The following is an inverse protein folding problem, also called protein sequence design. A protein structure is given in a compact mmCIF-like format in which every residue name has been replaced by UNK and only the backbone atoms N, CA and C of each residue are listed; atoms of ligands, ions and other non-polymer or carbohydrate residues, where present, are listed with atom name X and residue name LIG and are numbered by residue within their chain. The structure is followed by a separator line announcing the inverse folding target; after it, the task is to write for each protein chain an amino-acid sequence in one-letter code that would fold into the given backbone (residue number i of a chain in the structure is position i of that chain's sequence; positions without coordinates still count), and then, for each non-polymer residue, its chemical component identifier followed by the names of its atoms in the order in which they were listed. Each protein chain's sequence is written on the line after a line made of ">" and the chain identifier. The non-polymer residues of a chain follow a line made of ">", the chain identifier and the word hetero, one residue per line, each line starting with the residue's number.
data_IF_831983261492
#
_entry.id   IF_831983261492
#
_cell.length_a   1.000
_cell.length_b   1.000
_cell.length_c   1.000
_cell.angle_alpha   90.00
_cell.angle_beta   90.00
_cell.angle_gamma   90.00
#
_symmetry.space_group_name_H-M   'P 1'
#
loop_
_entity.id
_entity.type
_entity.pdbx_description
1 polymer ?
#
# COMPACT_ATOMS: atom_id res chain seq x y z
N UNK A 1 14.60 -17.61 10.97
CA UNK A 1 14.34 -17.50 12.43
C UNK A 1 12.67 -17.27 11.28
N UNK A 2 11.61 -18.37 12.02
CA UNK A 2 10.42 -18.25 11.29
C UNK A 2 9.22 -16.78 11.00
N UNK A 3 9.47 -16.24 9.75
CA UNK A 3 8.47 -15.37 9.76
C UNK A 3 7.54 -14.73 10.73
N UNK A 4 6.56 -15.83 10.91
CA UNK A 4 5.49 -15.68 11.86
C UNK A 4 6.00 -15.48 13.50
N UNK A 5 7.03 -15.95 13.38
CA UNK A 5 7.65 -15.39 14.90
C UNK A 5 8.10 -14.56 15.51
N UNK A 6 8.49 -13.71 14.00
CA UNK A 6 8.84 -12.09 13.41
C UNK A 6 7.94 -11.43 13.59
N UNK A 7 6.85 -12.01 13.07
CA UNK A 7 5.61 -10.83 13.11
C UNK A 7 4.84 -10.90 14.67
N UNK A 8 5.08 -12.04 15.40
CA UNK A 8 4.60 -11.85 16.75
C UNK A 8 5.05 -11.17 17.28
N UNK A 9 6.68 -11.43 17.27
CA UNK A 9 7.62 -10.43 18.14
C UNK A 9 7.52 -8.78 17.82
N UNK A 10 7.04 -8.74 16.68
CA UNK A 10 6.98 -7.03 16.34
C UNK A 10 5.44 -6.88 16.87
N UNK A 11 4.70 -7.61 16.74
CA UNK A 11 3.18 -7.22 17.29
C UNK A 11 3.19 -7.15 18.85
N UNK A 12 3.98 -8.38 19.39
CA UNK A 12 4.17 -8.35 20.95
C UNK A 12 4.82 -7.21 21.11
N UNK A 13 6.08 -6.57 20.73
CA UNK A 13 7.13 -5.54 20.98
C UNK A 13 5.88 -4.28 21.20
N UNK A 14 5.48 -4.08 19.87
CA UNK A 14 4.52 -2.73 20.04
C UNK A 14 3.08 -2.89 20.81
N UNK A 15 2.37 -4.02 21.55
CA UNK A 15 1.26 -4.09 22.47
C UNK A 15 2.71 -3.81 23.93
N UNK A 16 3.61 -4.14 24.03
CA UNK A 16 4.23 -3.75 25.65
C UNK A 16 5.07 -2.74 25.53
N UNK A 17 5.14 -1.71 24.12
CA UNK A 17 5.62 -0.53 24.25
C UNK A 17 4.94 0.74 25.11
N UNK A 18 3.68 0.77 25.08
CA UNK A 18 2.42 1.60 26.03
C UNK A 18 2.80 1.42 27.43
N UNK A 19 2.89 0.37 28.00
CA UNK A 19 3.18 0.02 29.25
C UNK A 19 4.42 0.38 30.24
N UNK A 20 5.64 0.93 29.29
CA UNK A 20 6.59 1.21 29.55
C UNK A 20 6.81 2.58 29.98
N UNK A 21 5.54 3.38 29.10
CA UNK A 21 6.15 5.38 29.62
C UNK A 21 4.94 5.45 30.32
N UNK A 22 4.95 5.75 31.81
CA UNK A 22 4.31 6.97 32.46
C UNK A 22 5.36 7.69 32.57
N UNK A 23 5.72 8.45 31.56
CA UNK A 23 6.57 9.43 31.75
C UNK A 23 5.30 10.80 32.12
N UNK A 24 5.90 11.71 32.85
CA UNK A 24 5.43 13.07 33.72
C UNK A 24 4.85 14.07 32.66
N UNK A 25 3.84 14.21 31.75
CA UNK A 25 2.76 14.76 30.87
C UNK A 25 3.78 16.14 30.66
N UNK A 26 4.25 16.79 29.81
CA UNK A 26 4.64 18.24 29.77
C UNK A 26 3.63 19.03 29.46
N UNK A 27 3.41 19.81 30.03
CA UNK A 27 2.44 20.75 29.89
C UNK A 27 2.30 21.54 28.83
N UNK A 28 3.46 21.74 27.74
CA UNK A 28 3.17 21.89 26.39
C UNK A 28 2.70 20.64 25.04
N UNK A 29 2.53 19.96 25.69
CA UNK A 29 2.07 18.37 24.75
C UNK A 29 0.57 19.26 24.10
N UNK A 30 0.52 18.79 22.88
CA UNK A 30 -0.50 18.89 21.92
C UNK A 30 -1.23 17.88 21.96
N UNK A 31 -2.54 18.24 21.82
CA UNK A 31 -3.47 16.96 21.58
C UNK A 31 -4.74 17.60 20.50
N UNK A 32 -4.63 17.23 19.36
CA UNK A 32 -5.27 17.47 17.96
C UNK A 32 -5.55 16.56 17.46
N UNK A 33 -6.31 16.65 16.22
CA UNK A 33 -6.65 15.98 15.02
C UNK A 33 -5.75 16.42 14.05
N UNK A 34 -5.11 15.54 13.19
CA UNK A 34 -3.83 16.41 11.97
C UNK A 34 -4.31 15.43 11.02
N UNK A 35 -4.77 15.97 10.00
CA UNK A 35 -4.18 15.72 8.44
C UNK A 35 -3.24 15.44 7.74
N UNK A 36 -2.93 14.52 7.21
CA UNK A 36 -1.34 14.38 6.44
C UNK A 36 -1.80 13.92 4.80
N UNK A 37 -0.43 14.25 4.36
CA UNK A 37 -0.49 13.86 3.22
C UNK A 37 0.65 13.25 3.15
N UNK A 38 0.96 12.41 2.07
CA UNK A 38 1.96 11.40 1.99
C UNK A 38 2.75 10.77 0.83
N UNK A 39 3.50 10.34 0.72
CA UNK A 39 3.96 10.05 -0.87
C UNK A 39 5.10 9.25 -0.53
N UNK A 40 5.23 7.99 -0.60
CA UNK A 40 5.91 6.61 -0.40
C UNK A 40 6.34 5.70 -1.48
N UNK A 41 7.28 4.72 -0.97
CA UNK A 41 7.44 3.87 -2.15
C UNK A 41 7.17 2.54 -1.26
N UNK A 42 6.76 1.76 -2.80
CA UNK A 42 6.30 0.29 -2.24
C UNK A 42 7.00 -0.81 -2.77
N UNK A 43 7.55 -1.87 -2.41
CA UNK A 43 8.24 -3.21 -2.81
C UNK A 43 8.01 -4.01 -2.37
N UNK A 44 7.42 -4.98 -3.01
CA UNK A 44 7.27 -6.78 -2.81
C UNK A 44 8.18 -7.56 -2.60
N UNK A 45 8.35 -7.75 -1.14
CA UNK A 45 9.17 -9.28 -0.72
C UNK A 45 9.14 -10.19 -1.29
N UNK A 46 8.99 -10.82 -2.85
CA UNK A 46 8.98 -11.99 -3.43
C UNK A 46 9.21 -13.10 -2.23
N UNK A 47 10.61 -13.52 -1.60
CA UNK A 47 11.01 -14.68 -1.13
C UNK A 47 10.37 -15.28 0.36
N UNK A 48 9.34 -14.36 0.79
CA UNK A 48 8.57 -13.78 1.78
C UNK A 48 7.16 -14.09 1.67
N UNK A 49 6.41 -14.22 0.10
CA UNK A 49 5.35 -14.19 -0.11
C UNK A 49 4.91 -15.36 -1.10
N UNK A 50 3.74 -15.59 -0.76
CA UNK A 50 3.41 -17.33 -1.45
C UNK A 50 1.89 -17.06 -1.97
N UNK A 51 1.56 -17.81 -3.05
CA UNK A 51 0.26 -17.91 -3.62
C UNK A 51 0.23 -19.39 -3.82
N UNK A 52 -1.21 -19.63 -3.53
CA UNK A 52 -1.65 -20.88 -3.27
C UNK A 52 -3.40 -20.96 -4.59
N UNK A 53 -3.10 -21.30 -5.54
CA UNK A 53 -4.44 -21.79 -6.48
C UNK A 53 -4.28 -22.99 -7.41
N UNK A 54 -4.90 -24.22 -6.57
CA UNK A 54 -4.79 -25.57 -7.16
C UNK A 54 -5.28 -25.88 -8.15
N UNK A 55 -5.91 -24.58 -8.64
CA UNK A 55 -6.82 -25.05 -10.43
C UNK A 55 -5.95 -23.92 -11.05
N UNK A 56 -5.52 -23.09 -10.63
CA UNK A 56 -4.83 -21.93 -11.69
C UNK A 56 -3.67 -22.06 -12.58
N UNK A 57 -3.70 -21.54 -13.48
CA UNK A 57 -2.14 -21.48 -14.36
C UNK A 57 -1.11 -20.39 -13.67
N UNK A 58 0.38 -20.77 -14.17
CA UNK A 58 1.50 -19.97 -13.44
C UNK A 58 0.99 -18.46 -13.10
N UNK A 59 0.24 -17.99 -13.98
CA UNK A 59 -0.34 -16.71 -13.77
C UNK A 59 -0.78 -16.42 -12.58
N UNK A 60 -1.94 -17.28 -12.02
CA UNK A 60 -2.63 -17.24 -11.14
C UNK A 60 -2.17 -17.81 -10.14
N UNK A 61 -1.26 -18.37 -10.11
CA UNK A 61 -0.83 -18.83 -8.69
C UNK A 61 0.88 -17.88 -8.39
N UNK A 62 0.74 -16.61 -8.99
CA UNK A 62 2.19 -15.37 -9.15
C UNK A 62 1.72 -14.59 -8.05
N UNK A 63 2.85 -14.36 -6.99
CA UNK A 63 2.95 -13.58 -5.80
C UNK A 63 2.73 -12.17 -6.41
N UNK A 64 2.51 -10.58 -6.11
CA UNK A 64 2.77 -9.29 -6.18
C UNK A 64 3.74 -9.26 -6.98
N UNK A 65 5.23 -9.89 -6.42
CA UNK A 65 6.82 -9.62 -6.61
C UNK A 65 6.99 -10.32 -7.48
N UNK A 66 6.23 -11.25 -8.08
CA UNK A 66 6.53 -12.28 -9.40
C UNK A 66 5.78 -11.62 -10.14
N UNK A 67 4.69 -10.78 -9.98
CA UNK A 67 4.04 -10.32 -10.95
C UNK A 67 4.83 -8.64 -11.91
N UNK A 68 4.82 -8.38 -10.46
CA UNK A 68 5.14 -6.85 -11.10
C UNK A 68 6.87 -6.40 -10.79
N UNK A 69 7.47 -5.26 -11.49
CA UNK A 69 8.53 -4.83 -10.94
C UNK A 69 8.25 -3.51 -10.24
N UNK A 70 9.55 -3.58 -9.07
CA UNK A 70 9.10 -2.67 -7.98
C UNK A 70 10.27 -1.44 -8.20
N UNK A 71 10.38 -0.70 -7.92
CA UNK A 71 9.50 0.00 -6.97
C UNK A 71 8.35 0.66 -7.24
N UNK A 72 6.99 0.79 -6.85
CA UNK A 72 5.88 1.15 -6.80
C UNK A 72 5.53 3.11 -5.93
N UNK A 73 5.17 3.49 -6.78
CA UNK A 73 4.47 5.00 -6.05
C UNK A 73 3.68 5.06 -5.05
N UNK A 74 3.58 5.10 -4.12
CA UNK A 74 2.44 5.11 -3.09
C UNK A 74 2.29 7.17 -3.21
N UNK A 75 0.93 7.00 -2.96
CA UNK A 75 0.49 8.42 -2.63
C UNK A 75 -0.93 8.66 -1.66
N UNK A 76 -1.16 9.24 -0.74
CA UNK A 76 -2.16 9.03 0.29
C UNK A 76 -2.25 10.41 0.86
N UNK A 77 -3.33 9.96 1.74
CA UNK A 77 -3.45 10.76 2.80
C UNK A 77 -4.30 10.10 4.07
N UNK A 78 -4.07 10.79 5.16
CA UNK A 78 -4.35 9.93 6.89
C UNK A 78 -5.16 11.16 7.42
N UNK A 79 -5.42 10.80 8.12
CA UNK A 79 -6.48 11.49 9.29
C UNK A 79 -6.27 11.44 10.54
N UNK A 80 -5.40 12.05 11.38
CA UNK A 80 -4.78 11.08 12.88
C UNK A 80 -5.17 12.16 13.78
N UNK A 81 -5.71 10.94 15.42
CA UNK A 81 -5.91 11.94 16.56
C UNK A 81 -4.28 11.60 17.17
N UNK A 82 -3.48 12.68 17.57
CA UNK A 82 -2.96 12.50 18.57
C UNK A 82 -2.81 13.21 19.84
N UNK A 83 -2.96 12.25 21.00
CA UNK A 83 -3.49 12.55 22.47
C UNK A 83 -2.22 12.62 23.19
N UNK A 84 -2.39 13.35 24.20
CA UNK A 84 -1.09 14.37 25.29
C UNK A 84 -0.42 13.50 25.31
N UNK A 85 -0.42 12.26 25.62
CA UNK A 85 0.06 11.12 26.02
C UNK A 85 1.22 10.43 24.57
N UNK A 86 1.01 11.22 23.69
CA UNK A 86 1.61 10.59 22.35
C UNK A 86 0.72 9.52 22.10
N UNK A 87 -0.21 8.84 22.48
CA UNK A 87 -1.25 8.03 21.87
C UNK A 87 -1.11 8.59 20.19
N UNK A 88 -1.28 7.90 19.12
CA UNK A 88 -2.03 8.31 17.69
C UNK A 88 -3.03 7.11 17.89
N UNK A 89 -4.26 7.59 17.43
CA UNK A 89 -5.54 7.04 16.14
C UNK A 89 -5.33 7.23 14.92
N UNK A 90 -5.60 6.23 14.14
CA UNK A 90 -4.55 6.66 12.65
C UNK A 90 -5.95 5.93 12.03
N UNK A 91 -6.61 7.29 10.78
CA UNK A 91 -7.27 6.38 9.48
C UNK A 91 -6.41 6.98 8.05
N UNK A 92 -5.46 5.81 7.63
CA UNK A 92 -5.06 5.63 6.47
C UNK A 92 -5.71 5.35 5.10
N UNK A 93 -5.64 6.23 3.62
CA UNK A 93 -5.87 6.13 2.42
C UNK A 93 -4.84 6.12 1.47
N UNK A 94 -4.52 4.90 1.29
CA UNK A 94 -3.32 4.66 0.08
C UNK A 94 -4.01 4.41 -1.18
N UNK A 95 -2.98 5.40 -2.61
CA UNK A 95 -3.15 4.57 -3.48
C UNK A 95 -1.61 4.26 -4.19
N UNK A 96 -1.51 3.39 -4.32
CA UNK A 96 -0.47 2.92 -5.08
C UNK A 96 -0.34 2.84 -6.90
N UNK A 97 0.76 3.11 -7.10
CA UNK A 97 1.13 3.05 -8.38
C UNK A 97 2.34 2.01 -8.85
N UNK A 98 2.22 1.15 -10.04
CA UNK A 98 3.09 0.49 -10.47
C UNK A 98 2.84 1.00 -12.47
N UNK A 99 3.76 1.61 -13.20
CA UNK A 99 3.38 1.81 -14.58
C UNK A 99 4.08 1.16 -15.46
N UNK A 100 3.62 0.31 -16.13
CA UNK A 100 4.06 -0.50 -17.10
C UNK A 100 5.10 -1.66 -16.91
N UNK A 101 4.53 -2.07 -15.70
CA UNK A 101 5.52 -2.95 -14.73
C UNK A 101 5.22 -3.92 -14.84
N UNK A 102 4.38 -5.01 -15.45
CA UNK A 102 4.16 -6.90 -15.92
C UNK A 102 5.44 -7.48 -15.73
N UNK A 103 5.88 -8.01 -15.48
CA UNK A 103 7.01 -8.52 -15.64
C UNK A 103 6.67 -10.26 -16.80
N UNK A 104 7.66 -10.59 -17.34
CA UNK A 104 7.41 -11.58 -18.50
C UNK A 104 6.06 -11.79 -19.22
N UNK A 105 5.76 -10.34 -19.55
CA UNK A 105 4.47 -10.13 -20.18
C UNK A 105 4.33 -11.25 -21.59
N UNK A 106 5.15 -11.34 -22.12
CA UNK A 106 4.79 -12.33 -23.73
C UNK A 106 4.61 -13.83 -23.24
N UNK A 107 5.72 -14.05 -22.09
CA UNK A 107 5.46 -15.64 -21.38
C UNK A 107 3.97 -15.32 -20.59
N UNK A 108 3.44 -14.35 -20.19
CA UNK A 108 2.31 -14.65 -19.44
C UNK A 108 0.92 -14.30 -20.63
N UNK A 109 1.04 -13.99 -21.47
CA UNK A 109 0.25 -13.42 -22.28
C UNK A 109 0.37 -13.89 -23.74
N UNK A 110 1.20 -14.61 -23.82
CA UNK A 110 1.73 -15.78 -25.05
C UNK A 110 0.94 -16.08 -26.47
N UNK A 111 -0.54 -16.21 -25.62
CA UNK A 111 -1.69 -16.75 -26.80
C UNK A 111 -2.20 -15.56 -27.14
N UNK A 112 -1.82 -13.89 -26.90
CA UNK A 112 -1.99 -13.00 -27.69
C UNK A 112 -0.77 -12.45 -28.77
N UNK A 113 0.38 -12.68 -28.22
CA UNK A 113 1.44 -12.05 -28.57
C UNK A 113 1.76 -13.32 -30.26
N UNK A 114 1.66 -12.58 -31.39
CA UNK A 114 2.28 -13.20 -32.68
C UNK A 114 3.66 -13.83 -32.25
N UNK A 115 4.51 -14.40 -33.44
CA UNK A 115 5.29 -14.76 -33.34
C UNK A 115 6.64 -14.01 -33.62
N UNK A 116 6.23 -12.32 -34.15
CA UNK A 116 7.09 -11.14 -34.35
C UNK A 116 6.65 -10.37 -32.99
N UNK A 117 6.58 -10.87 -31.88
CA UNK A 117 6.16 -10.44 -30.36
C UNK A 117 5.64 -9.56 -30.63
N UNK A 118 4.67 -9.08 -31.20
CA UNK A 118 3.52 -8.24 -31.51
C UNK A 118 1.96 -8.07 -31.26
N UNK A 119 1.07 -7.70 -30.42
CA UNK A 119 0.10 -7.75 -30.61
C UNK A 119 -0.76 -6.94 -31.57
N UNK A 120 -1.18 -7.91 -32.22
CA UNK A 120 -2.22 -7.39 -33.87
C UNK A 120 -4.00 -6.80 -33.30
N UNK A 121 -3.83 -5.53 -33.41
CA UNK A 121 -4.82 -4.71 -33.19
C UNK A 121 -5.75 -4.79 -34.40
N UNK A 122 -6.98 -4.70 -34.32
CA UNK A 122 -8.36 -4.89 -35.16
C UNK A 122 -8.35 -4.26 -36.94
N UNK A 123 -7.31 -3.11 -37.09
CA UNK A 123 -6.68 -2.96 -38.29
C UNK A 123 -5.94 -3.25 -38.88
N UNK A 124 -5.11 -4.58 -38.22
CA UNK A 124 -3.88 -5.13 -38.70
C UNK A 124 -2.35 -4.96 -37.99
N UNK A 125 -2.33 -3.78 -37.25
CA UNK A 125 -1.50 -2.92 -36.80
C UNK A 125 -1.08 -3.35 -35.50
N UNK A 126 -0.02 -3.10 -35.07
CA UNK A 126 0.76 -3.10 -33.89
C UNK A 126 0.08 -2.71 -32.51
N UNK A 127 -0.35 -3.49 -31.37
CA UNK A 127 -1.78 -2.71 -30.73
C UNK A 127 -0.54 -2.90 -28.88
N UNK A 128 0.54 -1.65 -29.05
CA UNK A 128 0.60 -1.39 -27.71
C UNK A 128 0.13 -1.13 -26.29
N UNK A 129 0.48 -2.68 -25.62
CA UNK A 129 -0.36 -2.41 -24.76
C UNK A 129 0.94 -2.67 -23.24
N UNK A 130 0.04 -1.97 -22.37
CA UNK A 130 0.58 -1.17 -21.67
C UNK A 130 0.01 -1.70 -20.06
N UNK A 131 0.70 -2.58 -18.71
CA UNK A 131 -0.13 -3.21 -18.26
C UNK A 131 0.42 -2.26 -16.66
N UNK A 132 -0.35 -1.85 -15.60
CA UNK A 132 0.06 -1.26 -15.07
C UNK A 132 -0.96 -1.88 -13.44
N UNK A 133 0.15 -2.01 -12.72
CA UNK A 133 -0.38 -2.53 -11.42
C UNK A 133 -1.28 -1.36 -10.06
N UNK A 134 -2.26 -1.22 -10.07
CA UNK A 134 -2.31 -0.11 -9.21
C UNK A 134 -3.27 -1.14 -7.90
N UNK A 135 -3.03 -0.60 -6.79
CA UNK A 135 -3.62 -1.05 -4.85
C UNK A 135 -4.15 0.50 -4.67
N UNK A 136 -5.38 0.01 -4.04
CA UNK A 136 -6.24 0.86 -2.87
C UNK A 136 -5.86 0.13 -2.12
N UNK A 137 -5.27 1.11 -1.05
CA UNK A 137 -6.07 0.47 0.75
C UNK A 137 -6.42 1.59 1.73
N UNK A 138 -7.05 0.98 2.64
CA UNK A 138 -7.92 1.85 3.91
C UNK A 138 -7.37 1.15 4.79
N UNK A 139 -7.04 1.46 5.92
CA UNK A 139 -6.22 1.54 7.23
C UNK A 139 -6.81 2.13 8.19
N UNK A 140 -7.17 1.11 9.90
CA UNK A 140 -7.30 1.80 10.79
C UNK A 140 -6.09 1.70 11.48
N UNK A 141 -5.17 2.64 12.17
CA UNK A 141 -4.14 2.12 13.03
C UNK A 141 -4.03 2.71 14.77
N UNK A 142 -3.38 2.31 15.01
CA UNK A 142 -2.85 3.02 17.05
C UNK A 142 -1.34 3.05 16.61
N UNK A 143 -0.80 4.50 17.38
CA UNK A 143 0.68 4.37 17.61
C UNK A 143 0.54 5.20 18.77
N UNK A 144 2.23 5.30 19.10
CA UNK A 144 2.65 5.36 20.18
C UNK A 144 3.78 6.57 19.74
N UNK A 145 4.30 7.94 20.06
CA UNK A 145 5.18 8.50 19.85
C UNK A 145 6.11 8.90 21.15
N UNK A 146 7.00 8.62 20.77
CA UNK A 146 8.24 8.39 22.66
C UNK A 146 8.75 9.69 22.23
N UNK A 147 8.54 10.86 23.19
CA UNK A 147 9.45 12.18 23.20
C UNK A 147 10.56 11.60 23.89
N UNK A 148 11.30 12.15 23.01
CA UNK A 148 12.89 12.05 23.64
C UNK A 148 13.68 13.34 23.93
N UNK A 149 13.23 14.81 23.14
CA UNK A 149 13.52 16.09 23.56
C UNK A 149 12.91 16.69 24.56
N UNK A 150 13.29 17.72 25.72
CA UNK A 150 12.81 18.38 26.53
C UNK A 150 12.71 20.05 26.16
N UNK A 151 13.19 19.95 24.80
CA UNK A 151 12.40 21.20 24.06
C UNK A 151 11.30 20.50 23.20
N UNK A 152 11.00 19.82 22.95
CA UNK A 152 10.18 19.78 22.20
C UNK A 152 9.00 18.36 22.38
N UNK A 153 8.41 18.48 23.17
CA UNK A 153 7.39 17.24 23.85
C UNK A 153 6.66 17.03 22.62
N UNK A 154 6.51 17.32 21.58
CA UNK A 154 5.57 16.88 20.56
C UNK A 154 6.08 16.26 19.12
N UNK A 155 7.69 15.78 19.40
CA UNK A 155 8.34 15.42 18.67
C UNK A 155 9.52 14.04 19.05
N UNK A 156 9.37 13.26 17.92
CA UNK A 156 10.03 11.66 18.82
C UNK A 156 10.25 10.27 17.83
N UNK A 157 11.02 9.66 17.84
CA UNK A 157 10.36 8.26 16.99
C UNK A 157 9.09 8.04 17.91
N UNK A 158 8.09 6.84 16.85
CA UNK A 158 7.15 6.93 16.65
C UNK A 158 7.17 5.09 16.19
N UNK A 159 5.96 4.32 16.79
CA UNK A 159 5.79 2.81 16.07
C UNK A 159 3.90 2.80 15.99
N UNK A 160 3.89 2.55 14.82
CA UNK A 160 1.98 2.31 14.61
C UNK A 160 1.95 0.99 14.12
N UNK A 161 0.87 0.31 14.55
CA UNK A 161 0.31 -0.61 13.50
C UNK A 161 -0.88 -0.49 13.02
N UNK A 162 -1.10 -0.82 11.95
CA UNK A 162 -2.34 0.05 11.06
C UNK A 162 -3.08 -1.64 10.39
N UNK A 163 -4.22 -1.49 11.05
CA UNK A 163 -5.17 -2.89 10.10
C UNK A 163 -5.88 -2.06 9.16
N UNK A 164 -6.31 -3.24 8.07
CA UNK A 164 -7.32 -2.58 6.93
C UNK A 164 -7.57 -3.77 5.66
N UNK A 165 -8.25 -2.76 4.54
CA UNK A 165 -8.46 -4.02 3.61
C UNK A 165 -7.32 -3.47 2.17
N UNK A 166 -7.24 -3.88 1.23
CA UNK A 166 -6.66 -3.41 0.19
C UNK A 166 -7.44 -4.49 -1.27
N UNK A 167 -7.59 -3.67 -2.20
CA UNK A 167 -7.69 -3.71 -3.80
C UNK A 167 -6.74 -3.95 -4.29
N UNK A 168 -6.32 -4.71 -5.19
CA UNK A 168 -5.21 -4.73 -6.01
C UNK A 168 -5.87 -5.03 -7.29
N UNK A 169 -5.29 -4.91 -8.45
CA UNK A 169 -5.56 -4.45 -10.06
C UNK A 169 -4.80 -4.86 -11.11
N UNK A 170 -4.56 -5.20 -11.98
CA UNK A 170 -3.89 -5.09 -12.85
C UNK A 170 -4.89 -4.50 -14.00
N UNK A 171 -4.30 -3.43 -14.60
CA UNK A 171 -5.15 -2.42 -15.24
C UNK A 171 -4.29 -2.02 -16.55
N UNK A 172 -4.84 -2.44 -17.96
CA UNK A 172 -4.78 -2.22 -19.41
C UNK A 172 -4.37 -1.10 -20.23
N UNK A 173 -3.38 -0.68 -20.85
CA UNK A 173 -3.91 0.49 -21.31
C UNK A 173 -3.44 0.27 -23.14
N UNK A 174 -4.25 0.61 -24.27
CA UNK A 174 -3.99 0.49 -25.05
C UNK A 174 -3.06 1.58 -25.70
N UNK A 175 -2.93 2.16 -26.89
CA UNK A 175 -2.37 3.28 -27.79
C UNK A 175 -3.70 3.14 -28.24
N UNK A 176 -4.12 4.92 -28.22
CA UNK A 176 -5.37 5.42 -28.37
C UNK A 176 -6.19 5.02 -29.52
N UNK A 177 -4.58 4.94 -31.30
CA UNK A 177 -5.21 4.72 -31.92
C UNK A 177 -5.30 3.32 -32.87
N UNK A 178 -5.34 2.39 -31.67
CA UNK A 178 -5.34 0.71 -31.77
C UNK A 178 -6.38 0.14 -31.43
N UNK A 179 -7.75 -0.62 -31.95
CA UNK A 179 -8.65 -0.90 -30.79
C UNK A 179 -7.83 -2.70 -30.83
N UNK A 180 -7.66 -3.16 -29.76
CA UNK A 180 -7.43 -4.78 -29.69
C UNK A 180 -8.58 -5.03 -28.94
N UNK A 181 -9.54 -5.37 -30.02
CA UNK A 181 -10.70 -6.61 -28.66
C UNK A 181 -9.90 -7.20 -27.91
N UNK A 182 -8.55 -8.34 -27.77
CA UNK A 182 -8.59 -9.19 -27.52
C UNK A 182 -8.06 -8.81 -25.55
N UNK A 183 -7.96 -7.41 -25.65
CA UNK A 183 -7.56 -7.13 -23.94
C UNK A 183 -8.56 -5.79 -23.74
N UNK A 184 -9.52 -6.03 -24.36
CA UNK A 184 -11.09 -4.97 -23.66
C UNK A 184 -12.10 -5.98 -23.39
N UNK A 185 -12.87 -5.37 -22.89
CA UNK A 185 -13.88 -5.85 -22.43
C UNK A 185 -13.94 -7.01 -21.23
N UNK A 186 -14.64 -8.24 -22.18
CA UNK A 186 -14.88 -9.27 -21.09
C UNK A 186 -13.54 -10.24 -21.36
N UNK A 187 -12.89 -9.90 -22.52
CA UNK A 187 -11.73 -10.64 -22.74
C UNK A 187 -10.73 -10.35 -22.55
N UNK A 188 -10.22 -8.67 -21.63
CA UNK A 188 -9.29 -8.49 -21.06
C UNK A 188 -9.22 -8.88 -19.39
N UNK A 189 -10.00 -9.41 -19.33
CA UNK A 189 -10.69 -10.16 -17.85
C UNK A 189 -10.19 -11.29 -17.73
N UNK A 190 -9.54 -11.96 -18.48
CA UNK A 190 -8.28 -13.11 -19.02
C UNK A 190 -7.17 -12.92 -18.34
N UNK A 191 -6.78 -11.45 -18.58
CA UNK A 191 -5.36 -11.03 -18.10
C UNK A 191 -5.58 -10.48 -17.21
N UNK A 192 -6.51 -9.87 -17.05
CA UNK A 192 -6.36 -9.17 -15.28
C UNK A 192 -6.13 -9.72 -14.34
N UNK A 193 -5.90 -9.21 -13.45
CA UNK A 193 -5.94 -10.09 -11.86
C UNK A 193 -6.00 -9.31 -11.07
N UNK A 194 -7.08 -8.86 -10.15
CA UNK A 194 -8.16 -8.40 -9.66
C UNK A 194 -7.68 -9.24 -8.15
N UNK A 195 -7.32 -8.95 -6.65
CA UNK A 195 -7.65 -9.28 -5.56
C UNK A 195 -8.05 -8.42 -4.67
N UNK A 196 -8.85 -8.87 -3.65
CA UNK A 196 -9.01 -8.33 -2.10
C UNK A 196 -8.58 -8.71 -1.01
N UNK A 197 -8.09 -8.48 -0.03
CA UNK A 197 -8.14 -8.66 1.08
C UNK A 197 -7.68 -7.81 2.23
N UNK A 198 -7.04 -8.53 3.25
CA UNK A 198 -7.03 -7.54 4.49
C UNK A 198 -5.53 -7.95 4.64
N UNK A 199 -5.03 -5.99 5.38
CA UNK A 199 -3.39 -5.67 5.24
C UNK A 199 -3.16 -5.46 7.00
N UNK A 200 -2.43 -5.87 7.60
CA UNK A 200 -1.75 -5.68 8.63
C UNK A 200 -0.03 -4.74 8.29
N UNK A 201 -0.19 -3.82 8.52
CA UNK A 201 1.07 -2.54 8.24
C UNK A 201 1.63 -2.39 9.75
N UNK A 202 3.16 -2.60 9.92
CA UNK A 202 3.73 -1.91 11.03
C UNK A 202 4.59 -1.04 10.29
N UNK A 203 4.80 0.30 11.25
CA UNK A 203 5.31 1.63 10.86
C UNK A 203 6.49 2.20 11.79
N UNK A 204 7.52 2.27 11.49
CA UNK A 204 8.49 2.83 12.83
C UNK A 204 9.30 3.99 11.72
N UNK A 205 9.08 4.99 12.50
CA UNK A 205 9.90 6.10 11.81
C UNK A 205 9.75 7.60 13.15
N UNK A 206 10.17 8.34 12.50
CA UNK A 206 10.15 10.10 13.49
C UNK A 206 9.23 10.51 13.14
N UNK A 207 8.74 11.05 13.94
CA UNK A 207 7.42 11.81 13.95
C UNK A 207 8.22 13.70 14.56
N UNK A 208 8.06 14.59 13.55
CA UNK A 208 8.61 15.98 13.90
C UNK A 208 7.21 16.97 13.88
N UNK A 209 7.05 17.70 15.01
CA UNK A 209 6.20 19.02 15.16
C UNK A 209 6.77 20.07 15.35
N UNK A 210 6.79 21.21 14.83
CA UNK A 210 7.35 22.09 14.92
C UNK A 210 6.77 23.13 15.87
N UNK A 211 7.64 23.33 17.05
CA UNK A 211 7.31 24.26 17.96
C UNK A 211 6.75 25.72 17.76
N UNK A 212 7.30 26.07 16.58
CA UNK A 212 6.83 28.00 16.37
C UNK A 212 6.36 27.93 14.88
N UNK A 213 6.45 26.97 14.01
CA UNK A 213 5.82 26.71 12.71
C UNK A 213 4.91 25.89 12.12
N UNK A 214 3.79 26.30 11.80
CA UNK A 214 2.61 25.40 11.72
C UNK A 214 2.33 24.85 9.94
N UNK A 215 3.81 24.83 9.66
CA UNK A 215 4.17 24.40 8.51
C UNK A 215 5.25 23.43 8.28
N UNK A 216 5.75 23.28 9.16
CA UNK A 216 7.11 22.20 9.13
C UNK A 216 6.15 21.16 10.11
N UNK A 217 5.69 20.35 9.56
CA UNK A 217 4.78 19.42 10.55
C UNK A 217 5.18 17.81 9.40
N UNK A 218 6.33 16.96 9.48
CA UNK A 218 6.50 16.03 8.72
C UNK A 218 6.69 14.66 9.75
N UNK A 219 6.38 13.36 8.86
CA UNK A 219 7.33 12.29 9.70
C UNK A 219 7.54 11.47 8.78
N UNK A 220 8.42 10.38 8.84
CA UNK A 220 9.28 9.91 7.85
C UNK A 220 9.61 8.51 8.52
N UNK A 221 9.06 7.27 7.61
CA UNK A 221 9.02 6.23 8.16
C UNK A 221 9.03 4.83 7.21
N UNK A 222 9.62 3.98 8.00
CA UNK A 222 9.68 2.62 7.09
C UNK A 222 8.50 1.85 7.71
N UNK A 223 7.96 1.58 6.28
CA UNK A 223 6.78 0.34 6.72
C UNK A 223 6.84 -1.05 6.17
N UNK A 224 6.32 -2.08 6.90
CA UNK A 224 6.44 -3.27 6.91
C UNK A 224 4.65 -3.56 6.78
N UNK A 225 3.93 -4.30 5.42
CA UNK A 225 2.99 -4.71 5.08
C UNK A 225 2.65 -5.66 4.39
N UNK A 226 1.66 -6.61 5.91
CA UNK A 226 1.58 -7.61 5.28
C UNK A 226 -0.06 -7.69 4.56
N UNK A 227 -0.09 -8.48 3.70
CA UNK A 227 -1.40 -8.35 2.80
C UNK A 227 -2.05 -10.16 2.55
N UNK A 228 -2.77 -10.35 3.11
CA UNK A 228 -3.42 -11.82 3.07
C UNK A 228 -4.88 -11.37 1.92
N UNK A 229 -4.64 -12.02 1.00
CA UNK A 229 -5.70 -11.47 -0.41
C UNK A 229 -6.36 -12.87 -1.01
N UNK A 230 -7.51 -12.67 -1.46
CA UNK A 230 -7.87 -13.57 -2.77
C UNK A 230 -8.15 -12.81 -3.87
N UNK A 231 -8.20 -13.53 -4.84
CA UNK A 231 -8.75 -13.32 -6.42
C UNK A 231 -10.21 -12.98 -6.24
N UNK A 232 -10.76 -12.26 -6.94
CA UNK A 232 -12.21 -11.48 -6.90
C UNK A 232 -12.37 -11.67 -8.52
N UNK A 233 -11.74 -12.39 -9.37
CA UNK A 233 -12.73 -12.27 -10.69
C UNK A 233 -12.88 -13.81 -10.84
N UNK A 234 -14.62 -13.35 -11.12
CA UNK A 234 -14.97 -14.53 -11.78
C UNK A 234 -15.68 -14.17 -13.31
N UNK A 235 -15.27 -15.29 -13.57
CA UNK A 235 -14.96 -15.34 -15.41
C UNK A 235 -16.62 -15.66 -15.64
N UNK A 236 -17.10 -14.93 -16.64
CA UNK A 236 -18.13 -14.53 -17.19
C UNK A 236 -18.54 -15.68 -17.98
N UNK A 237 -17.15 -16.06 -19.11
CA UNK A 237 -17.26 -16.47 -20.28
C UNK A 237 -16.87 -18.10 -20.05
N UNK A 238 -17.60 -19.04 -20.10
CA UNK A 238 -17.38 -20.20 -20.36
C UNK A 238 -16.16 -20.52 -20.82
N UNK A 239 -16.33 -20.35 -22.28
CA UNK A 239 -14.76 -20.77 -22.81
C UNK A 239 -13.37 -20.42 -22.25
N UNK A 240 -13.71 -18.78 -21.64
CA UNK A 240 -12.69 -18.13 -20.63
C UNK A 240 -12.12 -19.04 -19.76
N UNK A 241 -13.20 -19.88 -18.80
CA UNK A 241 -12.99 -20.97 -18.04
C UNK A 241 -11.73 -21.61 -18.32
N UNK A 242 -12.47 -22.27 -19.66
CA UNK A 242 -11.73 -23.50 -20.01
C UNK A 242 -10.46 -22.85 -20.60
N UNK A 243 -9.77 -21.81 -21.22
CA UNK A 243 -8.72 -21.13 -21.34
C UNK A 243 -7.70 -20.85 -20.43
N UNK A 244 -8.08 -20.61 -19.15
CA UNK A 244 -7.69 -19.77 -17.63
C UNK A 244 -7.81 -20.92 -16.51
N UNK A 245 -9.19 -21.19 -16.62
CA UNK A 245 -9.34 -21.76 -15.24
C UNK A 245 -10.16 -20.88 -14.19
N UNK A 246 -10.81 -21.41 -13.10
CA UNK A 246 -11.30 -20.53 -12.13
C UNK A 246 -10.14 -19.78 -11.37
N UNK A 247 -9.91 -18.58 -11.08
CA UNK A 247 -9.41 -18.12 -10.29
C UNK A 247 -9.58 -17.71 -8.67
N UNK A 248 -9.79 -18.91 -8.26
CA UNK A 248 -9.69 -19.18 -6.82
C UNK A 248 -8.82 -18.98 -5.96
N UNK A 249 -7.62 -18.40 -6.01
CA UNK A 249 -6.21 -18.14 -5.72
C UNK A 249 -6.37 -17.08 -4.15
N UNK A 250 -5.56 -17.60 -3.21
CA UNK A 250 -5.17 -17.08 -1.92
C UNK A 250 -3.73 -16.82 -1.62
N UNK A 251 -3.82 -15.71 -1.84
CA UNK A 251 -2.02 -15.24 -1.53
C UNK A 251 -1.66 -14.63 -0.25
N UNK A 252 -0.80 -14.55 -0.17
CA UNK A 252 -0.13 -13.77 0.80
C UNK A 252 0.99 -13.18 0.65
N UNK A 253 1.28 -11.90 0.14
CA UNK A 253 2.23 -10.99 0.25
C UNK A 253 2.86 -10.26 1.01
N UNK A 254 4.31 -9.93 1.45
CA UNK A 254 4.59 -8.84 1.79
C UNK A 254 5.75 -7.60 1.19
N UNK A 255 5.06 -6.63 1.31
CA UNK A 255 5.31 -5.70 0.91
C UNK A 255 6.45 -4.42 1.80
N UNK A 256 7.36 -3.76 1.44
CA UNK A 256 7.93 -3.12 2.59
C UNK A 256 8.32 -1.77 1.44
N UNK A 257 8.55 -0.43 2.44
CA UNK A 257 8.56 0.78 1.91
C UNK A 257 8.78 1.41 2.97
N UNK A 258 9.34 3.07 1.92
CA UNK A 258 9.73 4.30 2.55
C UNK A 258 8.57 5.14 2.82
N UNK A 259 7.81 5.85 3.75
CA UNK A 259 7.21 7.14 4.06
C UNK A 259 7.41 7.94 4.40
N UNK A 260 7.14 9.44 3.49
CA UNK A 260 7.17 10.62 3.68
C UNK A 260 5.79 11.30 3.73
N UNK A 261 5.52 11.84 4.90
CA UNK A 261 3.64 12.54 5.25
C UNK A 261 3.94 13.81 5.96
N UNK A 262 3.58 14.58 4.93
CA UNK A 262 3.73 15.98 5.78
C UNK A 262 2.13 16.14 6.42
N UNK A 263 2.43 17.04 7.66
CA UNK A 263 0.86 16.68 8.43
C UNK A 263 0.33 17.99 9.07
N UNK A 264 -0.39 18.52 8.70
CA UNK A 264 -1.60 20.10 9.54
C UNK A 264 -2.05 20.05 10.44
N UNK A 265 -1.59 19.50 11.72
CA UNK A 265 -2.22 20.16 13.03
C UNK A 265 -3.58 20.98 12.77
N UNK A 266 -4.76 20.61 13.15
CA UNK A 266 -5.59 21.55 13.72
C UNK A 266 -6.48 21.91 14.81
N UNK A 267 -5.35 22.90 15.47
CA UNK A 267 -5.30 23.10 16.81
C UNK A 267 -6.43 24.37 16.83
N UNK A 268 -7.14 24.82 17.63
CA UNK A 268 -8.10 25.40 18.39
C UNK A 268 -7.66 26.36 18.60
N UNK A 269 -6.65 26.80 18.19
CA UNK A 269 -5.96 28.49 18.72
C UNK A 269 -6.46 29.31 17.52
N UNK A 270 -6.76 30.28 18.00
CA UNK A 270 -6.81 31.30 16.92
C UNK A 270 -6.03 32.13 16.33
N UNK A 271 -5.79 32.66 15.81
CA UNK A 271 -4.28 33.54 14.65
C UNK A 271 -3.51 34.47 15.80
N UNK A 272 -4.60 34.82 16.45
CA UNK A 272 -4.31 36.34 17.89
C UNK A 272 -3.21 35.34 18.52
N UNK A 273 -2.80 33.97 18.88
CA UNK A 273 -2.26 33.48 19.68
C UNK A 273 -0.36 33.01 19.44
N UNK A 274 -0.76 33.53 18.00
CA UNK A 274 0.84 33.14 16.97
C UNK A 274 1.17 34.64 16.47
N UNK A 275 0.75 35.45 17.18
CA UNK A 275 1.99 36.43 16.74
C UNK A 275 2.35 37.76 18.03
N UNK A 276 2.47 36.57 19.69
CA UNK A 276 2.48 37.28 20.59
C UNK A 276 3.77 36.37 21.61
N UNK A 277 4.58 36.32 20.36
CA UNK A 277 5.82 35.48 21.58
C UNK A 277 6.99 35.43 20.33
#
# INVERSE_FOLDING_TARGET
>A
MNLKRLTYLLVAACCALPAVAQEKLHPDTLQCPIVGFHVGTLSPWSSLSSAKNPAGNAFQNATMGELYEAPWLDFGADVSYKFKDGLLLNLDGSLVFGNDNLKKREERMSDLYTSGHMIIGANGTDAKVTCHNRMLAMRLGIGKIFVTGKNNPNSGPFVRLDAGIMQQQTIFTLNEQVNAPQVNGDYGLLYDHQRFGFTLTQVVGFWYMGNKSAILNFHVAIEITECWSHSTRDYVIDDLIRLRGPDKGKYFDLLYGLRLTWMFPITGKTAYDYYYY
#
